data_IF_927245017710
#
_entry.id   IF_927245017710
#
_cell.length_a   1.000
_cell.length_b   1.000
_cell.length_c   1.000
_cell.angle_alpha   90.00
_cell.angle_beta   90.00
_cell.angle_gamma   90.00
#
_symmetry.space_group_name_H-M   'P 1'
#
loop_
_entity.id
_entity.type
_entity.pdbx_description
1 polymer ?
#
# COMPACT_ATOMS: atom_id res chain seq x y z
N UNK A 1 -12.28 -22.79 30.78
CA UNK A 1 -11.30 -22.64 30.33
C UNK A 1 -11.05 -21.54 29.25
N UNK A 2 -10.42 -20.58 29.24
CA UNK A 2 -9.92 -19.14 28.58
C UNK A 2 -9.31 -20.00 27.12
N UNK A 3 -10.06 -20.27 25.78
CA UNK A 3 -9.78 -20.61 24.76
C UNK A 3 -9.27 -19.70 23.71
N UNK A 4 -8.17 -19.38 23.10
CA UNK A 4 -8.04 -17.75 22.22
C UNK A 4 -8.93 -18.58 20.92
N UNK A 5 -9.46 -17.64 20.53
CA UNK A 5 -10.33 -17.45 19.08
C UNK A 5 -9.08 -17.48 17.65
N UNK A 6 -9.35 -18.12 17.19
CA UNK A 6 -8.72 -17.95 15.82
C UNK A 6 -9.14 -17.49 14.53
N UNK A 7 -8.99 -16.15 13.86
CA UNK A 7 -9.94 -15.90 12.78
C UNK A 7 -8.83 -16.27 11.40
N UNK A 8 -10.03 -16.59 10.79
CA UNK A 8 -9.19 -17.01 9.19
C UNK A 8 -8.34 -18.09 9.21
N UNK A 9 -8.59 -19.13 9.91
CA UNK A 9 -7.96 -20.83 9.67
C UNK A 9 -9.44 -21.98 9.75
N UNK A 10 -9.61 -22.41 8.94
CA UNK A 10 -9.86 -23.81 8.45
C UNK A 10 -9.46 -25.00 9.50
N UNK A 11 -10.03 -26.04 9.62
CA UNK A 11 -9.19 -27.48 10.95
C UNK A 11 -8.38 -27.65 9.63
N UNK A 12 -7.73 -27.93 8.80
CA UNK A 12 -6.65 -28.21 7.77
C UNK A 12 -5.79 -26.99 8.14
N UNK A 13 -5.59 -26.14 8.80
CA UNK A 13 -4.53 -24.53 8.79
C UNK A 13 -4.40 -24.90 9.94
N UNK A 14 -5.42 -25.21 11.02
CA UNK A 14 -4.51 -25.63 12.12
C UNK A 14 -3.83 -26.75 12.89
N UNK A 15 -3.96 -27.46 11.54
CA UNK A 15 -2.99 -28.54 12.18
C UNK A 15 -1.42 -28.45 11.27
N UNK A 16 -1.82 -27.19 10.23
CA UNK A 16 -0.85 -27.47 9.24
C UNK A 16 0.30 -26.00 9.88
N UNK A 17 -0.24 -25.03 10.59
CA UNK A 17 0.22 -23.92 10.82
C UNK A 17 0.22 -23.69 12.41
N UNK A 18 -0.42 -24.92 13.39
CA UNK A 18 -0.73 -24.70 15.07
C UNK A 18 -0.78 -23.23 15.13
N UNK A 19 0.30 -22.66 16.13
CA UNK A 19 0.12 -20.86 16.36
C UNK A 19 1.93 -20.35 15.57
N UNK A 20 1.84 -21.02 14.37
CA UNK A 20 2.74 -19.83 13.70
C UNK A 20 1.96 -19.03 12.74
N UNK A 21 2.05 -18.31 12.41
CA UNK A 21 1.51 -17.05 11.41
C UNK A 21 0.07 -16.70 12.05
N UNK A 22 0.02 -16.25 13.18
CA UNK A 22 -1.01 -15.37 13.81
C UNK A 22 -0.42 -14.30 14.83
N UNK A 23 -1.60 -13.16 14.14
CA UNK A 23 -1.51 -11.72 15.05
C UNK A 23 -2.38 -11.30 16.19
N UNK A 24 -2.08 -10.71 17.00
CA UNK A 24 -2.76 -10.53 18.06
C UNK A 24 -4.17 -9.37 17.84
N UNK A 25 -5.33 -9.67 17.79
CA UNK A 25 -6.01 -8.60 17.34
C UNK A 25 -6.39 -7.77 18.80
N UNK A 26 -6.79 -8.60 19.98
CA UNK A 26 -7.75 -8.18 21.01
C UNK A 26 -7.70 -9.15 21.66
N UNK A 27 -8.91 -9.18 23.00
CA UNK A 27 -9.58 -9.57 23.24
C UNK A 27 -10.85 -9.76 23.48
N UNK A 28 -11.70 -10.38 23.76
CA UNK A 28 -13.59 -10.53 23.67
C UNK A 28 -13.55 -10.18 25.11
N UNK A 29 -14.68 -9.76 24.89
CA UNK A 29 -15.28 -8.56 26.67
C UNK A 29 -16.59 -9.74 26.41
N UNK A 30 -16.93 -10.02 27.71
CA UNK A 30 -18.08 -10.57 28.16
C UNK A 30 -19.11 -9.69 29.16
N UNK A 31 -20.26 -8.80 28.89
CA UNK A 31 -20.74 -8.20 29.82
C UNK A 31 -22.44 -9.29 30.70
N UNK A 32 -21.74 -9.29 31.69
CA UNK A 32 -22.39 -9.67 32.98
C UNK A 32 -23.27 -9.11 33.54
N UNK A 33 -24.30 -8.38 33.08
CA UNK A 33 -25.54 -7.64 34.05
C UNK A 33 -24.37 -6.12 33.77
N UNK A 34 -24.07 -5.40 34.78
CA UNK A 34 -23.20 -4.44 35.01
C UNK A 34 -21.87 -4.25 35.16
N UNK A 35 -21.21 -5.97 34.69
CA UNK A 35 -19.36 -5.98 34.92
C UNK A 35 -19.59 -6.53 33.47
N UNK A 36 -18.39 -6.04 33.14
CA UNK A 36 -17.66 -6.04 32.16
C UNK A 36 -16.32 -7.09 32.12
N UNK A 37 -16.08 -8.35 31.48
CA UNK A 37 -15.01 -8.88 31.80
C UNK A 37 -14.27 -9.17 30.38
N UNK A 38 -12.96 -9.03 30.60
CA UNK A 38 -11.91 -9.40 29.82
C UNK A 38 -11.75 -10.90 29.25
N UNK A 39 -11.93 -11.93 28.48
CA UNK A 39 -11.96 -13.46 27.85
C UNK A 39 -11.27 -13.71 27.30
N UNK A 40 -11.25 -14.14 26.27
CA UNK A 40 -10.51 -15.07 25.14
C UNK A 40 -9.69 -13.90 24.38
N UNK A 41 -8.79 -14.45 23.98
CA UNK A 41 -7.82 -13.78 23.27
C UNK A 41 -8.71 -13.91 21.86
N UNK A 42 -8.14 -12.85 20.85
CA UNK A 42 -8.39 -12.82 19.30
C UNK A 42 -7.37 -12.64 18.64
N UNK A 43 -6.87 -13.56 18.16
CA UNK A 43 -6.43 -14.07 17.28
C UNK A 43 -6.24 -13.83 15.24
N UNK A 44 -5.63 -13.61 14.62
CA UNK A 44 -5.83 -13.42 13.09
C UNK A 44 -4.63 -14.16 12.42
N UNK A 45 -5.30 -15.03 11.82
CA UNK A 45 -4.23 -15.81 10.67
C UNK A 45 -4.06 -15.27 9.75
N UNK A 46 -2.41 -14.84 9.66
CA UNK A 46 -1.45 -13.96 8.25
C UNK A 46 -0.80 -14.73 7.85
N UNK A 47 -1.24 -16.34 7.80
CA UNK A 47 -0.40 -17.39 6.24
C UNK A 47 -0.63 -17.31 5.00
N UNK A 48 -2.46 -17.23 5.17
CA UNK A 48 -2.88 -17.02 4.40
C UNK A 48 -3.57 -15.43 3.67
N UNK A 49 -4.12 -15.25 2.76
CA UNK A 49 -4.15 -14.06 2.20
C UNK A 49 -5.59 -13.86 2.69
N UNK A 50 -6.14 -12.96 3.45
CA UNK A 50 -7.46 -11.90 3.59
C UNK A 50 -7.96 -10.74 2.74
N UNK A 51 -9.17 -10.37 2.81
CA UNK A 51 -9.75 -9.26 2.30
C UNK A 51 -10.37 -8.82 3.78
N UNK A 52 -10.06 -7.78 4.16
CA UNK A 52 -10.64 -7.39 5.52
C UNK A 52 -11.15 -5.58 5.33
N UNK A 53 -12.02 -5.11 5.70
CA UNK A 53 -12.79 -4.27 5.83
C UNK A 53 -12.93 -3.85 7.30
N UNK A 54 -12.39 -2.80 7.49
CA UNK A 54 -12.15 -2.08 8.95
C UNK A 54 -12.97 -0.58 9.10
N UNK A 55 -14.26 -0.99 9.31
CA UNK A 55 -15.65 0.19 9.19
C UNK A 55 -16.21 0.80 10.44
N UNK A 56 -16.52 1.89 10.64
CA UNK A 56 -17.07 2.58 12.04
C UNK A 56 -17.24 3.75 11.85
N UNK A 57 -17.69 4.68 12.17
CA UNK A 57 -17.70 6.13 12.59
C UNK A 57 -16.58 6.56 12.77
N UNK A 58 -16.58 8.21 12.77
CA UNK A 58 -15.35 8.68 12.87
C UNK A 58 -15.27 8.86 14.62
N UNK A 59 -13.67 8.58 14.93
CA UNK A 59 -13.13 8.63 16.24
C UNK A 59 -13.85 7.02 16.72
N UNK A 60 -13.91 6.15 16.08
CA UNK A 60 -13.94 4.69 16.73
C UNK A 60 -13.19 4.03 16.22
N UNK A 61 -12.24 4.24 16.03
CA UNK A 61 -10.59 3.48 16.15
C UNK A 61 -10.26 2.40 15.05
N UNK A 62 -10.89 3.09 13.78
CA UNK A 62 -10.37 2.61 12.42
C UNK A 62 -9.13 2.33 12.42
N UNK A 63 -8.64 3.38 12.22
CA UNK A 63 -6.41 4.05 12.41
C UNK A 63 -6.00 3.12 13.29
N UNK A 64 -6.29 3.23 14.54
CA UNK A 64 -6.12 2.38 15.58
C UNK A 64 -6.07 0.92 15.08
N UNK A 65 -7.00 0.27 14.75
CA UNK A 65 -7.07 -1.13 14.26
C UNK A 65 -6.45 -1.55 12.79
N UNK A 66 -6.12 -0.98 12.28
CA UNK A 66 -4.84 -0.65 11.12
C UNK A 66 -3.56 -1.19 11.75
N UNK A 67 -2.92 0.21 12.50
CA UNK A 67 -2.28 0.18 13.28
C UNK A 67 -2.04 -0.94 14.18
N UNK A 68 -2.89 -1.91 14.67
CA UNK A 68 -2.53 -2.60 15.47
C UNK A 68 -2.23 -4.01 14.58
N UNK A 69 -2.85 -4.15 13.74
CA UNK A 69 -2.46 -5.19 12.45
C UNK A 69 -1.01 -5.03 12.15
N UNK A 70 -1.21 -4.22 11.67
CA UNK A 70 0.22 -3.72 10.75
C UNK A 70 1.79 -3.80 12.13
N UNK A 71 1.56 -3.31 13.17
CA UNK A 71 2.30 -3.51 14.82
C UNK A 71 2.73 -4.90 14.46
N UNK A 72 1.35 -5.61 14.42
CA UNK A 72 1.56 -7.08 15.04
C UNK A 72 2.12 -8.01 13.81
N UNK A 73 1.43 -7.73 12.81
CA UNK A 73 3.05 -8.13 11.82
C UNK A 73 4.18 -7.92 11.84
N UNK A 74 4.98 -7.17 12.03
CA UNK A 74 6.12 -6.85 12.55
C UNK A 74 6.57 -7.35 13.66
N UNK A 75 5.62 -7.44 14.60
CA UNK A 75 6.03 -8.18 15.89
C UNK A 75 6.23 -10.06 15.67
N UNK A 76 5.80 -10.51 14.45
CA UNK A 76 5.77 -12.03 14.88
C UNK A 76 7.52 -12.00 14.57
N UNK A 77 7.39 -13.57 15.40
CA UNK A 77 8.94 -14.13 15.27
C UNK A 77 9.57 -13.95 13.65
N UNK A 78 10.94 -13.73 14.09
CA UNK A 78 11.73 -13.45 12.29
C UNK A 78 11.33 -15.03 11.74
N UNK A 79 11.09 -16.21 12.13
CA UNK A 79 10.79 -17.32 10.80
C UNK A 79 9.61 -16.71 10.42
N UNK A 80 8.76 -16.21 10.61
CA UNK A 80 7.43 -15.36 10.31
C UNK A 80 7.45 -14.54 9.28
N UNK A 81 8.07 -13.59 10.07
CA UNK A 81 7.83 -12.27 10.01
C UNK A 81 9.07 -11.85 8.55
N UNK A 82 10.32 -12.57 8.60
CA UNK A 82 11.10 -12.59 6.94
C UNK A 82 10.21 -12.64 5.66
N UNK A 83 9.07 -13.68 5.95
CA UNK A 83 8.11 -14.10 4.62
C UNK A 83 7.16 -13.08 4.85
N UNK A 84 6.72 -12.43 5.17
CA UNK A 84 5.92 -11.09 5.27
C UNK A 84 6.33 -9.69 5.51
N UNK A 85 5.81 -8.63 4.62
CA UNK A 85 5.79 -7.32 4.47
C UNK A 85 4.69 -6.77 4.77
N UNK A 86 4.55 -5.31 5.14
CA UNK A 86 3.36 -4.56 5.14
C UNK A 86 3.61 -3.23 4.34
N UNK A 87 2.73 -2.98 3.68
CA UNK A 87 3.01 -0.71 3.34
C UNK A 87 1.39 -0.69 3.81
N UNK A 88 1.31 0.77 4.24
CA UNK A 88 0.14 1.31 4.45
C UNK A 88 0.67 2.56 3.60
N UNK A 89 -0.71 2.61 3.01
CA UNK A 89 -0.83 3.97 2.47
C UNK A 89 -1.34 4.96 3.15
N UNK A 90 -0.74 5.83 4.50
CA UNK A 90 -0.79 6.46 5.08
C UNK A 90 -1.55 8.25 4.40
N UNK A 91 -2.55 8.21 4.60
CA UNK A 91 -3.79 9.89 3.09
C UNK A 91 -3.73 10.37 5.17
N UNK A 92 -3.32 10.57 5.98
CA UNK A 92 -3.64 11.18 7.08
C UNK A 92 -2.49 11.79 7.88
N UNK A 93 -1.01 10.96 7.52
CA UNK A 93 0.10 11.60 8.26
C UNK A 93 0.71 11.08 9.74
N UNK A 94 -0.30 9.67 10.04
CA UNK A 94 -0.53 9.47 11.48
C UNK A 94 0.54 8.24 11.51
N UNK A 95 0.46 7.30 10.80
CA UNK A 95 0.87 5.97 10.96
C UNK A 95 2.71 5.98 11.48
N UNK A 96 3.65 7.33 10.84
CA UNK A 96 5.06 6.97 11.24
C UNK A 96 4.83 7.04 12.50
N UNK A 97 4.33 7.29 13.68
CA UNK A 97 4.48 7.52 14.69
C UNK A 97 4.88 5.67 15.53
N UNK A 98 4.44 4.90 15.04
CA UNK A 98 4.40 3.43 15.19
C UNK A 98 5.65 3.08 15.22
N UNK A 99 7.13 4.10 14.97
CA UNK A 99 8.36 3.70 14.74
C UNK A 99 8.90 4.08 16.42
N UNK A 100 8.13 4.75 17.17
CA UNK A 100 8.72 4.83 17.90
C UNK A 100 7.76 4.07 19.31
N UNK A 101 8.17 3.91 20.72
CA UNK A 101 8.03 3.21 21.37
C UNK A 101 6.91 3.94 21.98
N UNK A 102 5.91 3.23 22.54
CA UNK A 102 4.14 4.02 22.75
C UNK A 102 4.48 4.60 24.56
N UNK A 103 5.39 5.21 24.74
CA UNK A 103 5.50 5.31 26.16
C UNK A 103 4.16 6.22 26.95
N UNK A 104 3.27 6.60 26.62
CA UNK A 104 1.90 7.49 26.37
C UNK A 104 1.34 6.48 27.26
N UNK A 105 1.20 5.55 26.64
CA UNK A 105 -0.01 4.36 27.10
C UNK A 105 0.48 2.76 27.61
N UNK A 106 2.11 3.24 28.23
CA UNK A 106 2.32 2.36 29.35
C UNK A 106 1.72 2.08 29.94
N UNK A 107 1.16 2.20 30.88
CA UNK A 107 0.31 1.90 32.02
C UNK A 107 -0.87 0.53 31.13
N UNK A 108 -1.55 1.12 30.30
CA UNK A 108 -2.24 0.49 29.84
C UNK A 108 -1.85 -0.75 28.86
N UNK A 109 -0.94 -1.26 28.39
CA UNK A 109 -0.12 -1.87 27.71
C UNK A 109 0.14 -2.82 28.97
N UNK A 110 0.59 -2.17 30.13
CA UNK A 110 1.00 -3.18 31.15
C UNK A 110 -0.66 -4.18 31.35
N UNK A 111 -1.36 -3.21 31.66
CA UNK A 111 -2.61 -4.15 32.19
C UNK A 111 -2.99 -4.91 31.10
N UNK A 112 -2.77 -5.07 29.90
CA UNK A 112 -2.74 -6.27 28.66
C UNK A 112 -1.86 -6.90 28.36
N UNK A 113 -0.63 -7.01 29.71
CA UNK A 113 0.77 -7.44 29.62
C UNK A 113 1.54 -7.70 28.44
N UNK A 114 1.47 -6.39 27.80
CA UNK A 114 2.27 -5.66 26.45
C UNK A 114 3.42 -4.30 26.99
N UNK A 115 4.22 -4.43 26.51
CA UNK A 115 5.36 -3.45 26.83
C UNK A 115 5.82 -2.36 25.79
N UNK A 116 5.45 -1.43 25.80
CA UNK A 116 6.30 -0.43 24.54
C UNK A 116 7.49 -0.92 24.09
N UNK A 117 7.05 -0.44 22.49
CA UNK A 117 8.90 -0.97 21.79
C UNK A 117 8.19 0.08 20.38
N UNK A 118 9.93 -0.21 20.07
CA UNK A 118 10.24 0.22 18.93
C UNK A 118 10.06 -0.66 17.84
N UNK A 119 8.56 -0.26 16.77
CA UNK A 119 8.77 -1.32 15.41
C UNK A 119 9.96 -0.48 14.05
N UNK A 120 9.65 -1.80 13.70
CA UNK A 120 10.52 -1.82 12.48
C UNK A 120 9.64 -1.36 11.13
N UNK A 121 9.72 0.23 11.22
CA UNK A 121 9.11 1.46 10.56
C UNK A 121 9.87 2.05 9.31
N UNK A 122 9.82 1.83 8.28
CA UNK A 122 10.29 3.01 7.30
C UNK A 122 9.27 3.83 6.45
N UNK A 123 9.74 4.87 6.77
CA UNK A 123 8.88 6.13 6.25
C UNK A 123 9.03 6.68 4.51
N UNK A 124 8.23 6.46 3.71
CA UNK A 124 8.68 7.08 3.02
C UNK A 124 7.97 8.12 1.96
N UNK A 125 8.23 9.00 1.63
CA UNK A 125 8.04 10.42 1.23
C UNK A 125 7.96 10.96 0.15
N UNK A 126 7.10 11.44 -0.34
CA UNK A 126 7.32 12.02 -1.94
C UNK A 126 8.24 13.17 -1.94
N UNK A 127 9.15 12.46 -3.40
CA UNK A 127 10.98 13.12 -3.26
C UNK A 127 10.54 14.86 -2.95
N UNK A 128 9.80 15.97 -4.03
CA UNK A 128 9.56 17.17 -4.00
C UNK A 128 9.27 17.68 -2.52
N UNK A 129 8.72 16.64 -1.67
CA UNK A 129 9.04 16.70 -0.20
C UNK A 129 9.47 16.53 0.55
N UNK A 130 10.42 15.41 0.65
CA UNK A 130 11.34 15.33 1.42
C UNK A 130 12.10 16.17 2.10
N UNK A 131 12.68 17.19 1.76
CA UNK A 131 13.43 17.92 2.00
C UNK A 131 12.78 19.01 2.95
N UNK A 132 11.60 19.32 2.98
CA UNK A 132 10.50 20.83 3.75
C UNK A 132 10.54 19.37 5.11
N UNK A 133 10.05 18.03 4.41
CA UNK A 133 10.28 17.06 6.26
C UNK A 133 11.55 17.17 6.79
N UNK A 134 12.45 17.36 6.35
CA UNK A 134 13.63 16.87 7.29
C UNK A 134 13.67 18.17 8.21
N UNK A 135 13.93 19.81 7.29
CA UNK A 135 13.89 20.78 7.75
C UNK A 135 12.55 21.11 9.11
N UNK A 136 11.62 20.23 8.70
CA UNK A 136 10.22 20.18 9.77
C UNK A 136 11.20 19.52 11.00
N UNK A 137 11.49 18.48 10.97
CA UNK A 137 11.84 17.09 11.96
C UNK A 137 10.96 16.29 11.98
N UNK A 138 10.13 16.07 10.53
CA UNK A 138 9.01 15.40 10.31
C UNK A 138 9.83 14.17 9.96
N UNK A 139 9.36 12.72 10.54
CA UNK A 139 10.51 11.75 10.34
C UNK A 139 10.22 11.30 9.72
N UNK A 140 11.10 10.91 7.98
CA UNK A 140 11.47 10.86 6.57
C UNK A 140 12.74 10.00 6.05
N UNK A 141 12.40 8.47 5.95
CA UNK A 141 13.48 7.72 5.99
C UNK A 141 13.98 7.43 4.53
N UNK A 142 13.25 7.47 3.76
CA UNK A 142 13.15 8.09 2.22
C UNK A 142 12.66 8.70 1.37
N UNK A 143 12.99 8.73 0.24
CA UNK A 143 12.11 9.42 -0.64
C UNK A 143 11.53 8.47 -1.81
N UNK A 144 10.29 8.69 -2.15
CA UNK A 144 9.25 8.06 -2.97
C UNK A 144 9.38 9.10 -4.29
N UNK A 145 9.53 8.56 -5.08
CA UNK A 145 9.50 8.61 -6.42
C UNK A 145 8.51 7.47 -7.47
N UNK A 146 7.48 8.00 -8.24
CA UNK A 146 6.73 7.43 -9.22
C UNK A 146 7.90 7.82 -10.55
N UNK A 147 7.53 6.07 -11.23
CA UNK A 147 8.15 6.60 -12.66
C UNK A 147 7.08 6.92 -13.75
N UNK A 148 7.04 8.03 -14.10
CA UNK A 148 6.32 8.20 -15.55
C UNK A 148 5.64 7.35 -16.34
N UNK A 149 6.50 6.71 -16.99
CA UNK A 149 6.84 5.62 -17.57
C UNK A 149 5.95 4.19 -17.63
N UNK A 150 5.53 4.00 -16.27
CA UNK A 150 5.10 3.29 -15.78
C UNK A 150 2.92 3.65 -16.16
N UNK A 151 3.11 4.47 -15.76
CA UNK A 151 1.77 5.12 -16.21
C UNK A 151 0.90 4.81 -17.45
N UNK A 152 -0.16 4.47 -17.57
CA UNK A 152 -1.10 4.14 -19.17
C UNK A 152 -1.82 5.76 -19.06
N UNK A 153 -2.52 5.91 -20.22
CA UNK A 153 -2.87 7.55 -20.48
C UNK A 153 -4.28 7.62 -19.74
N UNK A 154 -5.36 6.28 -19.55
CA UNK A 154 -6.48 6.42 -18.42
C UNK A 154 -6.20 6.77 -17.40
N UNK A 155 -4.64 6.14 -16.64
CA UNK A 155 -4.46 6.82 -15.17
C UNK A 155 -4.30 8.05 -15.49
N UNK A 156 -3.36 8.90 -16.52
CA UNK A 156 -3.80 10.54 -16.71
C UNK A 156 -4.61 11.15 -16.88
N UNK A 157 -5.85 10.79 -17.65
CA UNK A 157 -7.21 11.36 -18.03
C UNK A 157 -8.10 10.89 -16.55
N UNK A 158 -8.11 9.55 -16.11
CA UNK A 158 -8.83 9.52 -14.93
C UNK A 158 -8.38 10.75 -13.79
N UNK A 159 -6.70 10.69 -13.59
CA UNK A 159 -6.19 11.90 -12.78
C UNK A 159 -6.86 13.24 -12.81
N UNK A 160 -6.61 13.63 -14.18
CA UNK A 160 -6.85 15.30 -14.60
C UNK A 160 -8.65 15.14 -14.58
N UNK A 161 -9.20 14.06 -14.44
CA UNK A 161 -10.61 14.00 -14.44
C UNK A 161 -11.50 14.60 -16.07
N UNK A 162 -10.67 14.07 -16.89
CA UNK A 162 -11.13 14.20 -18.33
C UNK A 162 -12.01 12.94 -18.44
N UNK A 163 -13.41 13.31 -19.70
CA UNK A 163 -13.68 11.68 -20.21
C UNK A 163 -13.02 11.27 -21.37
N UNK A 164 -12.81 9.83 -21.50
CA UNK A 164 -12.22 9.11 -22.83
C UNK A 164 -12.58 10.14 -23.84
N UNK A 165 -13.31 10.79 -24.17
CA UNK A 165 -13.84 11.13 -25.61
C UNK A 165 -13.58 12.79 -25.70
N UNK A 166 -12.99 13.12 -24.54
CA UNK A 166 -12.23 14.70 -24.67
C UNK A 166 -10.91 14.36 -25.80
N UNK A 167 -10.99 15.44 -26.55
CA UNK A 167 -10.42 16.21 -27.21
C UNK A 167 -8.60 15.99 -26.60
N UNK A 168 -8.92 16.56 -25.55
CA UNK A 168 -7.47 16.57 -24.40
C UNK A 168 -6.64 14.95 -24.00
N UNK A 169 -8.13 14.11 -24.25
CA UNK A 169 -7.53 13.04 -23.49
C UNK A 169 -6.97 11.67 -25.13
N UNK A 170 -7.63 12.52 -26.09
CA UNK A 170 -6.99 12.02 -27.19
C UNK A 170 -5.38 12.34 -27.66
N UNK A 171 -5.45 13.63 -26.96
CA UNK A 171 -4.08 13.96 -26.83
C UNK A 171 -2.86 13.43 -25.94
N UNK A 172 -3.49 13.29 -24.64
CA UNK A 172 -2.33 12.66 -23.89
C UNK A 172 -2.56 11.08 -24.68
N UNK A 173 -3.50 10.61 -24.74
CA UNK A 173 -2.85 9.41 -25.25
C UNK A 173 -2.24 9.08 -26.46
N UNK A 174 -2.34 9.91 -27.92
CA UNK A 174 -1.15 9.70 -28.70
C UNK A 174 0.01 10.25 -28.39
N UNK A 175 0.36 11.23 -27.22
CA UNK A 175 1.51 11.16 -26.49
C UNK A 175 2.37 10.30 -25.56
N UNK A 176 1.15 9.62 -24.86
CA UNK A 176 1.83 8.37 -24.18
C UNK A 176 2.28 7.65 -25.22
N UNK A 177 1.34 7.05 -25.87
CA UNK A 177 1.84 6.03 -27.07
C UNK A 177 2.73 5.77 -27.45
N UNK A 178 3.03 7.50 -28.13
CA UNK A 178 4.47 7.84 -29.15
C UNK A 178 5.31 7.55 -28.10
N UNK A 179 5.78 7.85 -26.69
CA UNK A 179 6.52 8.11 -25.97
C UNK A 179 6.81 6.76 -24.65
N UNK A 180 5.95 5.59 -25.29
CA UNK A 180 6.15 4.42 -24.75
C UNK A 180 7.13 3.42 -25.68
N UNK A 181 7.56 3.87 -26.09
CA UNK A 181 9.10 2.88 -27.12
C UNK A 181 9.93 3.53 -26.67
N UNK A 182 10.28 4.42 -25.70
CA UNK A 182 11.36 4.87 -24.79
C UNK A 182 11.69 3.72 -23.57
N UNK A 183 12.80 3.69 -23.12
CA UNK A 183 13.15 2.75 -21.99
C UNK A 183 12.48 3.26 -20.39
N UNK A 184 12.33 5.25 -20.84
CA UNK A 184 12.21 6.19 -19.75
C UNK A 184 12.01 7.19 -20.13
N UNK A 185 10.82 7.91 -19.79
CA UNK A 185 10.41 9.36 -20.43
C UNK A 185 9.66 10.33 -18.89
N UNK A 186 10.50 11.36 -19.06
CA UNK A 186 9.63 12.05 -17.67
C UNK A 186 8.65 13.36 -18.08
N UNK A 187 8.02 13.57 -17.11
CA UNK A 187 7.34 14.88 -17.28
C UNK A 187 7.63 15.80 -18.60
N UNK A 188 8.87 16.21 -17.93
CA UNK A 188 8.90 17.53 -19.21
C UNK A 188 9.03 16.40 -20.63
N UNK A 189 9.63 15.02 -20.62
CA UNK A 189 9.60 14.60 -22.22
C UNK A 189 7.71 14.79 -22.90
N UNK A 190 6.86 14.47 -22.08
CA UNK A 190 5.76 14.44 -22.05
C UNK A 190 5.11 15.62 -22.97
N UNK A 191 5.59 17.02 -21.99
CA UNK A 191 5.55 18.15 -22.33
C UNK A 191 5.92 18.52 -23.75
N UNK A 192 7.24 18.71 -23.77
CA UNK A 192 8.21 18.24 -25.11
C UNK A 192 7.04 17.35 -26.56
N UNK A 193 6.77 16.72 -26.62
CA UNK A 193 5.80 16.03 -27.02
C UNK A 193 4.20 15.97 -27.49
N UNK A 194 3.96 17.16 -26.40
CA UNK A 194 2.51 17.79 -26.63
C UNK A 194 2.73 18.64 -27.78
N UNK A 195 3.79 19.41 -27.64
CA UNK A 195 4.29 20.52 -28.35
C UNK A 195 4.37 20.60 -29.66
N UNK A 196 5.41 19.32 -29.95
CA UNK A 196 5.22 18.92 -31.57
C UNK A 196 3.84 18.59 -31.97
N UNK A 197 2.90 17.94 -31.21
CA UNK A 197 1.59 17.75 -32.16
C UNK A 197 1.42 18.78 -32.88
N UNK A 198 0.64 18.53 -34.46
CA UNK A 198 0.39 19.00 -35.60
C UNK A 198 -1.14 18.53 -35.72
N UNK A 199 -2.10 17.93 -34.80
CA UNK A 199 -3.47 17.15 -35.20
C UNK A 199 -4.42 17.79 -34.13
N UNK A 200 -3.58 18.19 -33.27
CA UNK A 200 -4.80 18.81 -32.14
C UNK A 200 -4.79 20.22 -32.34
N UNK A 201 -5.88 21.02 -31.79
CA UNK A 201 -5.68 22.54 -32.11
C UNK A 201 -5.12 23.18 -30.90
N UNK A 202 -4.50 24.58 -31.08
CA UNK A 202 -3.70 25.12 -30.00
C UNK A 202 -4.00 25.09 -28.41
N UNK A 203 -5.74 25.50 -28.55
CA UNK A 203 -6.25 25.27 -27.25
C UNK A 203 -6.07 23.75 -26.81
N UNK A 204 -6.22 22.89 -27.13
CA UNK A 204 -6.16 21.73 -26.92
C UNK A 204 -4.80 21.54 -26.58
N UNK A 205 -3.69 22.04 -26.97
CA UNK A 205 -2.51 21.32 -26.49
C UNK A 205 -2.03 22.62 -25.29
N UNK A 206 -2.26 23.61 -25.22
CA UNK A 206 -2.15 24.60 -23.97
C UNK A 206 -2.95 24.12 -22.83
N UNK A 207 -4.31 23.16 -23.12
CA UNK A 207 -5.07 22.86 -21.75
C UNK A 207 -3.94 21.86 -21.27
N UNK A 208 -3.60 20.54 -22.38
CA UNK A 208 -2.56 19.50 -21.72
C UNK A 208 -1.50 19.56 -20.97
N UNK A 209 -0.34 20.76 -21.89
CA UNK A 209 0.56 21.69 -21.01
C UNK A 209 0.58 22.31 -19.74
N UNK A 210 -0.68 22.38 -19.34
CA UNK A 210 -1.13 23.52 -18.46
C UNK A 210 -1.24 22.29 -17.31
N UNK A 211 -2.17 21.06 -17.55
CA UNK A 211 -2.47 19.92 -16.75
C UNK A 211 -0.98 19.09 -16.06
N UNK A 212 -0.06 18.83 -17.23
CA UNK A 212 1.16 18.20 -17.09
C UNK A 212 2.20 19.17 -16.43
N UNK A 213 2.14 20.43 -16.37
CA UNK A 213 2.69 21.67 -15.53
C UNK A 213 2.38 21.57 -13.86
N UNK A 214 1.34 21.27 -13.85
CA UNK A 214 0.32 20.92 -12.50
C UNK A 214 0.80 19.68 -12.10
N UNK A 215 0.73 19.04 -12.77
CA UNK A 215 1.53 17.55 -12.65
C UNK A 215 2.51 17.30 -12.07
N UNK A 216 3.63 17.96 -12.78
CA UNK A 216 4.83 18.44 -12.13
C UNK A 216 5.45 18.99 -10.81
N UNK A 217 4.59 19.79 -10.30
CA UNK A 217 4.68 21.09 -9.02
C UNK A 217 4.24 19.41 -8.55
N UNK A 218 3.70 17.90 -8.27
CA UNK A 218 3.06 17.52 -7.10
C UNK A 218 4.43 16.58 -6.27
N UNK A 219 5.46 17.20 -7.26
CA UNK A 219 6.75 16.65 -6.35
C UNK A 219 6.74 14.99 -6.31
N UNK A 220 6.32 14.64 -7.23
CA UNK A 220 5.48 12.81 -6.95
C UNK A 220 6.35 12.21 -8.23
N UNK A 221 6.95 12.60 -9.12
CA UNK A 221 7.32 11.94 -10.46
C UNK A 221 9.07 11.97 -10.41
N UNK A 222 9.73 11.12 -10.60
CA UNK A 222 10.94 10.61 -10.74
C UNK A 222 11.53 11.39 -12.40
N UNK A 223 12.34 12.07 -12.57
CA UNK A 223 13.29 13.11 -13.04
C UNK A 223 13.85 12.06 -14.03
N UNK A 224 14.62 10.98 -13.25
CA UNK A 224 15.21 9.79 -14.15
C UNK A 224 15.07 8.35 -13.83
N UNK A 225 15.19 7.62 -14.58
CA UNK A 225 15.14 5.91 -13.93
C UNK A 225 15.52 5.66 -12.70
N UNK A 226 16.90 6.37 -12.10
CA UNK A 226 17.66 5.77 -11.31
C UNK A 226 16.86 6.28 -9.62
N UNK A 227 16.33 7.57 -9.73
CA UNK A 227 15.22 7.81 -8.94
C UNK A 227 14.10 7.06 -8.71
N UNK A 228 13.19 6.27 -9.59
CA UNK A 228 12.25 5.95 -9.15
C UNK A 228 12.34 4.61 -8.64
N UNK A 229 11.47 4.72 -7.81
CA UNK A 229 11.39 3.42 -6.50
C UNK A 229 10.72 2.58 -6.89
N UNK A 230 11.51 1.62 -6.45
CA UNK A 230 10.96 -0.19 -7.22
C UNK A 230 10.32 -0.47 -6.18
N UNK A 231 9.28 -1.32 -6.46
CA UNK A 231 8.54 -2.07 -5.32
C UNK A 231 9.43 -2.91 -4.23
N UNK A 232 10.63 -3.76 -4.68
CA UNK A 232 11.48 -4.26 -3.42
C UNK A 232 11.88 -2.68 -2.56
N UNK A 233 11.95 -1.75 -3.28
CA UNK A 233 12.53 -0.71 -1.82
C UNK A 233 11.25 -0.88 -0.87
N UNK A 234 9.98 -0.49 -1.81
CA UNK A 234 8.79 -0.62 0.00
C UNK A 234 8.37 -1.97 -0.09
N UNK A 235 8.65 -2.82 -0.56
CA UNK A 235 8.40 -4.26 0.17
C UNK A 235 9.37 -4.99 1.11
N UNK A 236 9.61 -4.79 2.45
CA UNK A 236 10.93 -5.05 3.44
C UNK A 236 10.55 -6.26 3.80
N UNK A 237 10.74 -7.30 4.13
CA UNK A 237 10.22 -8.39 5.14
C UNK A 237 10.62 -7.96 6.48
N UNK A 238 9.78 -8.33 7.40
CA UNK A 238 9.58 -8.54 8.69
C UNK A 238 9.85 -6.57 9.19
N UNK A 239 9.37 -6.09 7.91
CA UNK A 239 9.13 -4.15 8.59
C UNK A 239 8.11 -3.77 7.70
N UNK A 240 7.18 -2.71 8.27
CA UNK A 240 6.32 -1.84 8.23
C UNK A 240 6.63 -0.43 6.94
N UNK A 241 6.20 -0.69 5.66
CA UNK A 241 6.95 0.76 5.30
C UNK A 241 5.58 1.27 5.22
N UNK A 242 5.89 2.82 5.03
CA UNK A 242 4.38 3.66 5.36
C UNK A 242 4.87 4.73 4.69
N UNK A 243 4.02 4.83 3.16
CA UNK A 243 3.94 5.37 2.27
C UNK A 243 3.20 6.73 2.69
N UNK A 244 3.28 7.98 2.83
CA UNK A 244 2.92 9.15 3.26
C UNK A 244 2.29 10.06 2.42
N UNK A 245 0.97 10.31 2.23
CA UNK A 245 0.08 11.01 1.03
C UNK A 245 -0.60 11.79 1.66
N UNK A 246 0.00 12.53 2.99
CA UNK A 246 -0.69 13.48 3.61
C UNK A 246 -0.71 14.77 3.19
N UNK A 247 0.57 15.06 2.95
CA UNK A 247 1.45 16.05 1.68
C UNK A 247 -0.08 15.94 0.53
N UNK A 248 -0.57 15.61 0.05
CA UNK A 248 -1.96 15.58 -0.92
C UNK A 248 -2.86 15.64 -0.17
N UNK A 249 -3.78 16.87 -0.72
CA UNK A 249 -4.92 17.28 -0.03
C UNK A 249 -6.16 16.76 -0.78
N UNK A 250 -7.15 15.88 0.57
CA UNK A 250 -8.16 14.81 -0.05
C UNK A 250 -9.35 16.36 -1.08
N UNK A 251 -9.31 17.07 -0.81
CA UNK A 251 -10.11 17.92 -1.39
C UNK A 251 -9.98 18.62 -2.66
N UNK A 252 -8.30 17.83 -3.25
CA UNK A 252 -7.51 18.71 -4.07
C UNK A 252 -8.55 18.54 -5.87
N UNK A 253 -8.31 19.57 -6.42
CA UNK A 253 -8.45 19.48 -7.90
C UNK A 253 -7.97 18.16 -8.81
N UNK A 254 -6.91 17.43 -7.97
CA UNK A 254 -6.15 16.02 -8.50
C UNK A 254 -6.48 15.31 -7.81
N UNK A 255 -6.73 14.11 -7.96
CA UNK A 255 -6.36 12.96 -6.64
C UNK A 255 -5.18 12.04 -7.09
N UNK A 256 -3.85 12.68 -6.60
CA UNK A 256 -2.87 12.05 -6.42
C UNK A 256 -2.56 10.86 -5.71
N UNK A 257 -3.35 11.16 -4.57
CA UNK A 257 -2.87 9.49 -3.49
C UNK A 257 -3.79 8.59 -4.38
N UNK A 258 -4.81 8.93 -5.37
CA UNK A 258 -5.23 7.48 -5.86
C UNK A 258 -4.34 7.04 -7.13
N UNK A 259 -3.64 8.13 -7.74
CA UNK A 259 -2.51 7.81 -8.66
C UNK A 259 -1.16 7.08 -7.99
N UNK A 260 -1.02 7.35 -7.12
CA UNK A 260 0.03 6.34 -6.08
C UNK A 260 -0.15 5.27 -6.19
N UNK A 261 -1.49 5.30 -5.48
CA UNK A 261 -2.49 3.85 -4.75
C UNK A 261 -2.46 2.87 -5.85
N UNK A 262 -2.43 3.48 -7.24
CA UNK A 262 -2.82 2.88 -8.08
C UNK A 262 -1.83 1.90 -8.31
N UNK A 263 -0.76 3.04 -9.37
CA UNK A 263 0.84 2.24 -9.73
C UNK A 263 0.88 1.43 -8.64
N UNK A 264 1.22 1.88 -7.46
CA UNK A 264 1.99 0.94 -6.40
C UNK A 264 1.02 -0.31 -6.15
N UNK A 265 -0.36 -0.68 -6.49
CA UNK A 265 -0.94 -1.88 -6.02
C UNK A 265 -0.25 -2.50 -7.48
N UNK A 266 -0.63 -2.12 -8.95
CA UNK A 266 -0.07 -3.30 -9.70
C UNK A 266 0.61 -3.63 -9.68
N UNK A 267 2.19 -2.97 -9.17
CA UNK A 267 3.43 -3.23 -9.64
C UNK A 267 3.65 -4.45 -8.54
N UNK A 268 2.99 -4.55 -7.14
CA UNK A 268 2.84 -5.22 -5.97
C UNK A 268 2.52 -6.76 -6.54
N UNK A 269 0.79 -6.47 -7.19
CA UNK A 269 0.15 -7.74 -7.97
C UNK A 269 0.87 -7.90 -8.77
N UNK A 270 1.72 -7.38 -9.47
CA UNK A 270 2.49 -8.01 -11.43
C UNK A 270 3.73 -8.82 -10.59
N UNK A 271 3.98 -7.99 -9.24
CA UNK A 271 5.46 -9.10 -8.86
C UNK A 271 5.33 -10.13 -8.26
N UNK A 272 4.24 -10.29 -7.22
CA UNK A 272 3.74 -11.25 -6.79
C UNK A 272 3.21 -12.35 -7.06
N UNK A 273 2.43 -12.17 -8.53
CA UNK A 273 2.10 -13.09 -9.59
C UNK A 273 3.45 -13.65 -10.09
N UNK A 274 4.06 -13.10 -10.11
CA UNK A 274 5.51 -13.57 -10.98
C UNK A 274 6.42 -14.45 -9.77
N UNK A 275 6.32 -14.52 -8.77
CA UNK A 275 7.16 -14.62 -7.66
C UNK A 275 6.12 -16.30 -6.90
N UNK A 276 4.60 -15.85 -7.24
CA UNK A 276 3.86 -17.29 -7.06
C UNK A 276 4.30 -18.23 -7.76
N UNK A 277 4.38 -17.82 -9.51
CA UNK A 277 4.67 -19.56 -10.40
C UNK A 277 6.16 -19.24 -9.72
N UNK A 278 7.23 -18.35 -9.34
CA UNK A 278 8.18 -19.22 -9.66
C UNK A 278 8.30 -20.00 -8.64
N UNK A 279 7.54 -19.76 -7.02
CA UNK A 279 7.25 -20.56 -6.35
C UNK A 279 6.91 -21.88 -6.53
N UNK A 280 5.60 -22.07 -7.18
CA UNK A 280 5.25 -23.17 -7.68
C UNK A 280 5.76 -23.83 -8.15
N UNK A 281 6.91 -23.13 -9.40
CA UNK A 281 8.07 -24.28 -10.03
C UNK A 281 8.83 -24.59 -9.41
N UNK A 282 9.66 -24.28 -8.21
CA UNK A 282 10.45 -24.48 -7.51
C UNK A 282 10.04 -25.53 -6.37
N UNK A 283 8.65 -25.68 -6.50
CA UNK A 283 7.63 -26.47 -5.34
C UNK A 283 7.66 -27.80 -6.16
N UNK A 284 7.32 -27.75 -7.16
CA UNK A 284 7.07 -29.15 -8.16
C UNK A 284 8.22 -29.64 -8.29
N UNK A 285 9.63 -28.98 -8.69
CA UNK A 285 10.75 -29.22 -9.60
C UNK A 285 11.59 -30.01 -8.27
N UNK A 286 11.36 -29.61 -7.35
CA UNK A 286 11.94 -30.36 -5.99
C UNK A 286 11.47 -31.92 -5.27
N UNK A 287 10.23 -32.05 -5.88
CA UNK A 287 9.48 -33.38 -5.52
C UNK A 287 9.08 -33.39 -4.12
N UNK A 288 8.89 -34.81 -3.39
CA UNK A 288 8.20 -34.67 -2.24
C UNK A 288 9.43 -34.97 -1.08
N UNK A 289 10.15 -34.18 -1.28
CA UNK A 289 11.42 -33.60 -0.28
C UNK A 289 10.52 -33.13 0.84
N UNK A 290 9.48 -33.60 1.05
CA UNK A 290 8.63 -32.52 2.42
C UNK A 290 9.50 -32.01 3.69
N UNK A 291 10.56 -32.39 4.14
CA UNK A 291 10.85 -32.06 5.21
C UNK A 291 11.84 -30.90 5.30
N UNK A 292 10.98 -29.75 5.93
CA UNK A 292 11.24 -28.83 6.79
C UNK A 292 12.68 -28.21 6.92
N UNK A 293 12.37 -27.07 5.55
CA UNK A 293 13.47 -25.86 5.71
C UNK A 293 12.12 -25.03 5.38
N UNK A 294 12.54 -23.99 6.94
CA UNK A 294 11.65 -22.54 6.36
C UNK A 294 12.30 -22.05 5.27
N UNK A 295 12.13 -21.88 4.17
CA UNK A 295 12.62 -21.37 3.31
C UNK A 295 12.71 -20.00 3.37
N UNK A 296 13.05 -19.14 3.45
CA UNK A 296 12.59 -17.51 3.46
C UNK A 296 12.60 -16.85 2.12
N UNK A 297 11.41 -16.67 1.82
CA UNK A 297 11.03 -16.33 0.08
C UNK A 297 11.10 -14.89 -0.11
N UNK A 298 12.47 -14.92 -1.10
CA UNK A 298 12.98 -14.26 -2.02
C UNK A 298 11.75 -12.43 -2.11
N UNK A 299 10.60 -13.02 -2.39
CA UNK A 299 9.54 -11.98 -2.35
C UNK A 299 8.29 -12.55 -1.72
N UNK A 300 8.23 -11.78 0.11
CA UNK A 300 7.33 -12.31 0.77
C UNK A 300 6.13 -11.68 0.38
N UNK A 301 5.20 -12.47 1.32
CA UNK A 301 3.47 -12.06 1.40
C UNK A 301 3.01 -10.67 1.35
N UNK A 302 2.39 -9.91 0.88
CA UNK A 302 2.47 -8.46 1.03
C UNK A 302 0.80 -8.21 1.31
N UNK A 303 1.20 -7.32 3.21
CA UNK A 303 -0.15 -6.90 3.35
C UNK A 303 -0.23 -5.69 2.87
N UNK A 304 -1.45 -5.23 2.17
CA UNK A 304 -2.03 -3.62 1.77
C UNK A 304 -2.84 -3.02 2.63
N UNK A 305 -2.48 -1.74 3.71
CA UNK A 305 -3.16 -0.82 4.22
C UNK A 305 -3.80 -0.11 3.84
N UNK A 306 -4.75 0.77 3.80
CA UNK A 306 -5.48 2.20 3.20
C UNK A 306 -6.34 2.05 3.65
N UNK A 307 -5.79 3.88 4.36
CA UNK A 307 -6.58 4.38 5.38
C UNK A 307 -7.81 4.94 4.46
N UNK A 308 -8.81 5.71 5.01
CA UNK A 308 -9.59 6.75 4.38
C UNK A 308 -10.38 5.61 2.83
N UNK A 309 -10.10 4.46 2.76
CA UNK A 309 -10.62 3.74 1.40
C UNK A 309 -11.54 4.10 0.39
N UNK A 310 -12.35 4.88 1.47
CA UNK A 310 -13.67 5.37 0.73
C UNK A 310 -13.49 6.35 -0.28
N UNK A 311 -12.18 6.89 -0.07
CA UNK A 311 -11.80 8.15 -1.04
C UNK A 311 -11.21 7.58 -2.61
N UNK A 312 -10.95 6.50 -2.48
CA UNK A 312 -10.70 5.41 -3.95
C UNK A 312 -11.34 4.95 -4.52
N UNK A 313 -12.30 3.73 -3.78
CA UNK A 313 -13.78 3.26 -3.77
C UNK A 313 -14.86 3.39 -3.70
N UNK A 314 -15.21 4.76 -4.52
CA UNK A 314 -16.67 5.50 -4.15
C UNK A 314 -17.30 4.05 -5.15
N UNK A 315 -18.84 4.41 -4.37
CA UNK A 315 -19.56 4.01 -4.98
C UNK A 315 -20.36 4.16 -6.27
N UNK A 316 -20.35 5.55 -6.42
CA UNK A 316 -20.53 6.08 -8.13
C UNK A 316 -19.07 6.69 -8.60
N UNK A 317 -18.84 6.56 -9.78
CA UNK A 317 -17.96 7.26 -10.67
C UNK A 317 -16.88 5.96 -10.57
N UNK A 318 -15.30 6.68 -10.84
CA UNK A 318 -14.19 5.86 -10.71
C UNK A 318 -12.93 6.55 -10.24
N UNK A 319 -11.98 6.38 -9.82
CA UNK A 319 -10.77 7.13 -9.58
C UNK A 319 -9.40 6.28 -9.99
N UNK A 320 -8.52 6.91 -10.13
CA UNK A 320 -7.30 6.06 -10.93
C UNK A 320 -7.18 4.79 -10.17
N UNK A 321 -7.34 4.64 -9.22
CA UNK A 321 -6.96 3.27 -8.19
C UNK A 321 -7.90 3.15 -8.07
N UNK A 322 -9.13 2.72 -8.72
CA UNK A 322 -10.36 1.91 -8.72
C UNK A 322 -9.97 0.56 -8.89
N UNK A 323 -9.84 0.54 -10.49
CA UNK A 323 -9.44 -0.70 -11.12
C UNK A 323 -8.43 -1.91 -10.37
N UNK A 324 -7.31 -1.05 -10.00
CA UNK A 324 -6.41 -1.76 -9.40
C UNK A 324 -6.62 -2.10 -8.11
N UNK A 325 -7.54 -1.65 -7.25
CA UNK A 325 -8.01 -1.99 -5.94
C UNK A 325 -9.11 -3.05 -5.96
N UNK A 326 -9.96 -2.77 -7.04
CA UNK A 326 -11.10 -3.99 -7.40
C UNK A 326 -10.22 -5.09 -7.76
N UNK A 327 -9.00 -5.02 -8.78
CA UNK A 327 -8.48 -6.52 -8.82
C UNK A 327 -7.49 -6.98 -7.82
N UNK A 328 -6.92 -5.95 -6.81
CA UNK A 328 -6.42 -6.76 -5.51
C UNK A 328 -7.62 -7.20 -4.90
N UNK A 329 -8.89 -7.16 -4.56
CA UNK A 329 -9.67 -7.79 -4.11
C UNK A 329 -10.30 -8.65 -4.51
N UNK A 330 -9.97 -8.88 -5.72
CA UNK A 330 -10.67 -9.88 -6.26
C UNK A 330 -9.45 -11.20 -6.81
N UNK A 331 -8.47 -10.98 -7.07
CA UNK A 331 -7.41 -11.81 -7.30
C UNK A 331 -6.26 -11.92 -6.38
N UNK A 332 -6.32 -11.10 -5.67
CA UNK A 332 -4.94 -10.66 -4.61
C UNK A 332 -5.13 -12.27 -3.72
N UNK A 333 -5.94 -13.04 -3.32
CA UNK A 333 -5.63 -14.24 -2.83
C UNK A 333 -4.55 -15.03 -3.79
N UNK A 334 -4.74 -15.18 -5.33
CA UNK A 334 -3.83 -16.16 -5.60
C UNK A 334 -2.17 -15.54 -6.16
N UNK A 335 -1.96 -14.26 -6.19
CA UNK A 335 0.12 -14.05 -6.13
C UNK A 335 0.13 -14.00 -4.29
N UNK A 336 -0.62 -13.69 -3.30
CA UNK A 336 -0.53 -13.52 -2.38
C UNK A 336 0.00 -12.72 -1.80
#
# INVERSE_FOLDING_TARGET
MTHDVIIGRNETDKLSFGNRGLIFLGKGYVKMGQYTSMSNRILMDVARSHVILVAGKRGSGKSYTLGVMAEELSNLPKAESQNIASIIFDTMGIYWTMKYKNDKDRDLLSDWDLKPKNLPVKVFVPMGHYTSYLEKSIPADAKFALDPTELNSADWVLTFGLDIINPISVLIERTISNLKENDFFSIEDILFEIEKDKKSSTDTKNAAIGLFQAAETWGVFAQNKKESTQVSDLINPGKTSILDLSVYNSIGAFNVRALVISLISRKIFNQRMTARKQEEVESVSKGLNLFSQEEKKENPLVWIFIDEAHEFLPLTGKTAATDALIQLLREGRQPG
#
